data_IF_611873140437
#
_entry.id   IF_611873140437
#
_cell.length_a   1.000
_cell.length_b   1.000
_cell.length_c   1.000
_cell.angle_alpha   90.00
_cell.angle_beta   90.00
_cell.angle_gamma   90.00
#
_symmetry.space_group_name_H-M   'P 1'
#
loop_
_entity.id
_entity.type
_entity.pdbx_description
1 polymer ?
#
# COMPACT_ATOMS: atom_id res chain seq x y z
N UNK A 1 44.90 -33.45 21.88
CA UNK A 1 45.20 -32.65 21.77
C UNK A 1 44.05 -31.69 21.77
N UNK A 2 44.20 -30.55 22.37
CA UNK A 2 42.71 -30.01 23.49
C UNK A 2 43.23 -28.53 22.42
N UNK A 3 41.49 -28.28 22.26
CA UNK A 3 41.32 -26.97 21.32
C UNK A 3 40.68 -25.90 22.38
N UNK A 4 41.49 -25.81 23.36
CA UNK A 4 40.97 -24.86 24.92
C UNK A 4 41.83 -23.64 25.05
N UNK A 5 42.65 -22.88 23.95
CA UNK A 5 43.00 -21.67 23.64
C UNK A 5 43.47 -20.87 22.63
N UNK A 6 42.45 -20.26 22.00
CA UNK A 6 42.35 -19.33 20.48
C UNK A 6 41.24 -18.25 21.84
N UNK A 7 41.84 -17.20 22.14
CA UNK A 7 41.47 -16.47 22.90
C UNK A 7 40.89 -15.10 21.76
N UNK A 8 39.75 -15.51 20.58
CA UNK A 8 39.55 -14.66 19.23
C UNK A 8 39.48 -13.46 19.73
N UNK A 9 38.98 -12.46 19.06
CA UNK A 9 39.10 -10.84 19.37
C UNK A 9 37.95 -10.33 19.32
N UNK A 10 37.15 -11.42 18.62
CA UNK A 10 35.76 -11.05 18.25
C UNK A 10 34.44 -11.13 19.06
N UNK A 11 34.83 -11.41 20.62
CA UNK A 11 33.74 -11.79 21.40
C UNK A 11 33.37 -10.75 22.12
N UNK A 12 33.96 -9.61 22.07
CA UNK A 12 33.52 -7.96 22.59
C UNK A 12 33.09 -7.06 21.71
N UNK A 13 33.13 -7.16 20.41
CA UNK A 13 32.78 -6.21 19.19
C UNK A 13 31.36 -6.20 19.57
N UNK A 14 30.81 -5.29 20.57
CA UNK A 14 29.45 -4.72 19.99
C UNK A 14 29.47 -3.98 18.75
N UNK A 15 29.26 -4.47 17.56
CA UNK A 15 28.38 -4.22 16.43
C UNK A 15 27.57 -2.77 16.47
N UNK A 16 28.43 -1.55 16.66
CA UNK A 16 27.07 -0.86 16.57
C UNK A 16 26.28 -0.67 15.34
N UNK A 17 24.81 -0.91 15.69
CA UNK A 17 23.47 -1.54 14.59
C UNK A 17 23.16 -0.38 13.93
N UNK A 18 23.06 0.44 14.31
CA UNK A 18 22.63 1.60 13.13
C UNK A 18 23.79 2.05 11.61
N UNK A 19 23.19 0.41 11.22
CA UNK A 19 23.42 0.87 9.40
C UNK A 19 22.46 1.89 9.17
N UNK A 20 23.29 3.14 8.43
CA UNK A 20 22.16 4.32 8.43
C UNK A 20 22.43 4.42 6.55
N UNK A 21 22.45 3.15 5.80
CA UNK A 21 22.23 2.98 4.44
C UNK A 21 20.99 2.32 4.28
N UNK A 22 20.77 1.21 5.51
CA UNK A 22 19.71 0.90 5.40
C UNK A 22 18.82 0.28 6.38
N UNK A 23 17.73 0.75 6.87
CA UNK A 23 16.91 0.40 8.23
C UNK A 23 16.20 -0.77 8.35
N UNK A 24 16.38 -2.15 8.58
CA UNK A 24 16.03 -3.07 9.19
C UNK A 24 14.61 -2.70 9.80
N UNK A 25 14.04 -3.97 9.42
CA UNK A 25 12.44 -3.81 9.80
C UNK A 25 12.79 -4.36 11.33
N UNK A 26 12.33 -4.29 12.44
CA UNK A 26 12.34 -4.42 13.80
C UNK A 26 11.02 -5.19 14.13
N UNK A 27 10.86 -5.98 15.03
CA UNK A 27 9.85 -6.61 15.41
C UNK A 27 9.05 -5.23 16.13
N UNK A 28 9.68 -4.53 16.71
CA UNK A 28 8.85 -3.01 17.75
C UNK A 28 8.36 -2.16 16.45
N UNK A 29 8.77 -2.10 15.54
CA UNK A 29 8.47 -0.93 14.40
C UNK A 29 7.44 -1.77 13.34
N UNK A 30 7.42 -3.21 13.01
CA UNK A 30 6.19 -3.64 12.94
C UNK A 30 4.97 -3.57 14.18
N UNK A 31 4.89 -3.50 15.46
CA UNK A 31 4.38 -3.75 16.46
C UNK A 31 3.73 -2.27 16.60
N UNK A 32 4.61 -1.54 16.45
CA UNK A 32 4.26 -0.18 16.08
C UNK A 32 3.44 0.26 15.31
N UNK A 33 3.71 -0.01 13.46
CA UNK A 33 3.01 -0.08 13.03
C UNK A 33 1.82 -0.80 12.79
N UNK A 34 1.70 -1.91 13.57
CA UNK A 34 0.07 -2.62 13.77
C UNK A 34 -0.72 -1.73 14.70
N UNK A 35 -0.41 -0.84 15.45
CA UNK A 35 -0.73 -0.33 16.58
C UNK A 35 -1.43 1.34 15.96
N UNK A 36 -0.43 1.66 14.74
CA UNK A 36 -0.93 3.23 14.18
C UNK A 36 -1.82 2.67 13.16
N UNK A 37 -1.94 1.61 12.56
CA UNK A 37 -2.92 1.28 11.53
C UNK A 37 -3.76 1.27 11.93
N UNK A 38 -4.14 0.48 13.07
CA UNK A 38 -5.27 -0.16 14.00
C UNK A 38 -5.83 1.56 14.11
N UNK A 39 -5.18 2.56 14.91
CA UNK A 39 -5.63 4.01 15.40
C UNK A 39 -6.09 4.75 14.67
N UNK A 40 -5.39 4.96 13.30
CA UNK A 40 -5.38 5.77 12.02
C UNK A 40 -6.92 5.36 11.57
N UNK A 41 -8.04 3.91 11.88
CA UNK A 41 -8.56 3.51 11.34
C UNK A 41 -10.09 4.05 12.85
N UNK A 42 -9.33 4.21 13.70
CA UNK A 42 -10.25 4.30 14.80
C UNK A 42 -10.77 3.05 15.71
N UNK A 43 -9.68 2.17 15.13
CA UNK A 43 -10.24 0.98 15.47
C UNK A 43 -10.05 0.68 17.25
N UNK A 44 -11.07 -0.34 17.59
CA UNK A 44 -10.40 -1.06 19.07
C UNK A 44 -10.03 -2.29 18.50
N UNK A 45 -9.02 -2.70 19.70
CA UNK A 45 -8.72 -4.27 19.25
C UNK A 45 -10.01 -5.45 19.27
N UNK A 46 -11.22 -5.45 19.90
CA UNK A 46 -12.10 -6.07 19.60
C UNK A 46 -12.45 -5.62 18.24
N UNK A 47 -12.44 -4.16 17.54
CA UNK A 47 -12.82 -4.04 16.05
C UNK A 47 -12.58 -4.73 15.36
N UNK A 48 -11.18 -5.07 15.28
CA UNK A 48 -9.75 -5.53 14.37
C UNK A 48 -10.65 -7.63 14.27
N UNK A 49 -11.05 -7.91 15.49
CA UNK A 49 -11.30 -9.47 15.76
C UNK A 49 -12.68 -9.13 15.10
N UNK A 50 -13.44 -8.45 14.73
CA UNK A 50 -14.90 -7.61 13.89
C UNK A 50 -14.68 -8.33 12.20
N UNK A 51 -13.57 -7.34 11.91
CA UNK A 51 -13.31 -7.34 10.88
C UNK A 51 -12.13 -7.98 10.31
N UNK A 52 -11.80 -8.86 11.32
CA UNK A 52 -11.46 -10.39 10.57
C UNK A 52 -12.23 -11.26 11.08
N UNK A 53 -13.47 -11.14 11.12
CA UNK A 53 -14.65 -12.25 11.31
C UNK A 53 -13.96 -13.35 12.23
N UNK A 54 -13.39 -12.99 12.95
CA UNK A 54 -13.09 -13.81 14.14
C UNK A 54 -11.37 -14.35 13.75
N UNK A 55 -10.93 -14.29 13.07
CA UNK A 55 -9.58 -15.26 12.35
C UNK A 55 -8.49 -14.46 13.22
N UNK A 56 -8.51 -13.31 13.72
CA UNK A 56 -7.44 -12.59 14.67
C UNK A 56 -7.72 -12.05 15.86
N UNK A 57 -7.70 -12.74 16.93
CA UNK A 57 -8.51 -12.35 18.04
C UNK A 57 -8.02 -10.91 18.55
N UNK A 58 -8.78 -10.60 19.20
CA UNK A 58 -8.34 -9.34 20.02
C UNK A 58 -7.35 -9.25 21.06
N UNK A 59 -6.73 -10.59 22.16
CA UNK A 59 -6.27 -10.68 22.49
C UNK A 59 -4.54 -10.71 21.84
N UNK A 60 -4.68 -11.36 20.36
CA UNK A 60 -3.75 -11.88 19.90
C UNK A 60 -3.25 -10.65 19.21
N UNK A 61 -3.72 -9.65 18.75
CA UNK A 61 -3.55 -8.10 17.95
C UNK A 61 -2.72 -7.23 19.03
N UNK A 62 -3.21 -7.59 20.14
CA UNK A 62 -2.84 -6.55 21.73
C UNK A 62 -1.22 -7.38 21.46
N UNK A 63 -0.78 -8.11 22.04
CA UNK A 63 -0.12 -9.02 21.44
C UNK A 63 1.15 -8.73 21.01
N UNK A 64 0.84 -8.66 19.88
CA UNK A 64 1.60 -8.06 18.56
C UNK A 64 1.92 -6.79 18.77
N UNK A 65 0.79 -5.19 18.87
CA UNK A 65 0.84 -4.22 19.37
C UNK A 65 1.94 -4.10 20.20
N UNK A 66 2.13 -4.45 21.27
CA UNK A 66 3.14 -4.33 22.29
C UNK A 66 4.28 -5.48 22.40
N UNK A 67 4.47 -6.40 21.34
CA UNK A 67 6.32 -7.31 20.58
C UNK A 67 6.39 -8.15 21.54
N UNK A 68 5.03 -8.46 22.64
CA UNK A 68 5.25 -9.84 23.60
C UNK A 68 5.39 -11.08 22.54
N UNK A 69 5.24 -11.25 21.47
CA UNK A 69 5.07 -12.40 20.65
C UNK A 69 5.37 -12.00 19.43
N UNK A 70 5.86 -12.99 18.81
CA UNK A 70 6.63 -13.11 16.99
C UNK A 70 5.64 -13.34 16.16
N UNK A 71 4.92 -13.25 15.32
CA UNK A 71 4.39 -13.41 14.28
C UNK A 71 5.38 -14.28 12.91
N UNK A 72 4.38 -15.30 12.81
CA UNK A 72 4.99 -15.96 11.26
C UNK A 72 4.46 -14.79 9.92
N UNK A 73 5.25 -14.79 8.72
CA UNK A 73 5.03 -13.88 7.74
C UNK A 73 4.05 -14.48 7.37
N UNK A 74 3.00 -15.29 6.88
CA UNK A 74 1.73 -15.83 6.53
C UNK A 74 0.74 -14.89 7.49
N UNK A 75 1.25 -14.65 8.97
CA UNK A 75 -0.06 -14.10 10.32
C UNK A 75 0.44 -12.09 9.53
N UNK A 76 1.51 -11.94 9.47
CA UNK A 76 1.90 -10.51 8.50
C UNK A 76 1.14 -10.46 7.50
N UNK A 77 1.14 -11.23 6.32
CA UNK A 77 0.23 -11.01 5.40
C UNK A 77 -1.40 -10.94 5.62
N UNK A 78 -2.22 -11.80 6.37
CA UNK A 78 -3.13 -11.99 6.90
C UNK A 78 -3.76 -10.15 7.41
N UNK A 79 -2.80 -9.80 8.22
CA UNK A 79 -2.90 -8.59 9.07
C UNK A 79 -2.82 -7.80 8.04
N UNK A 80 -2.01 -7.62 6.85
CA UNK A 80 -1.66 -6.27 6.01
C UNK A 80 -2.64 -6.29 4.83
N UNK A 81 -3.57 -7.67 4.77
CA UNK A 81 -5.07 -8.21 3.57
C UNK A 81 -6.05 -7.34 4.61
N UNK A 82 -6.04 -7.11 5.84
CA UNK A 82 -6.79 -6.79 6.91
C UNK A 82 -6.69 -5.20 6.69
N UNK A 83 -5.63 -4.32 6.87
CA UNK A 83 -5.21 -3.53 6.68
C UNK A 83 -5.42 -2.77 4.89
N UNK A 84 -5.41 -3.69 3.88
CA UNK A 84 -5.46 -3.54 2.63
C UNK A 84 -4.44 -3.07 1.76
N UNK A 85 -3.01 -3.22 2.66
CA UNK A 85 -2.13 -3.17 2.33
C UNK A 85 -0.91 -3.93 2.08
N UNK A 86 -0.32 -3.58 0.80
CA UNK A 86 0.83 -4.83 0.56
C UNK A 86 1.88 -5.28 1.72
N UNK A 87 2.56 -6.23 1.79
CA UNK A 87 3.06 -6.58 2.82
C UNK A 87 4.20 -5.55 3.51
N UNK A 88 4.98 -5.31 1.52
CA UNK A 88 6.25 -4.63 2.25
C UNK A 88 5.37 -2.90 2.54
N UNK A 89 5.11 -2.47 2.85
CA UNK A 89 4.49 -1.42 3.33
C UNK A 89 4.33 -1.63 4.59
N UNK A 90 3.41 -2.56 4.75
CA UNK A 90 3.28 -2.88 6.19
C UNK A 90 4.64 -3.35 6.82
N UNK A 91 5.50 -3.62 6.11
CA UNK A 91 6.89 -4.07 7.21
C UNK A 91 7.69 -2.60 7.21
N UNK A 92 7.51 -1.44 6.08
CA UNK A 92 8.21 -0.58 6.27
C UNK A 92 7.59 0.68 7.02
N UNK A 93 8.69 1.32 7.87
CA UNK A 93 8.76 2.37 8.72
C UNK A 93 8.18 3.29 8.12
N UNK A 94 7.20 4.10 8.29
CA UNK A 94 6.32 5.62 7.23
C UNK A 94 7.85 6.03 7.06
N UNK A 95 8.72 6.43 6.34
CA UNK A 95 9.54 7.60 6.10
C UNK A 95 8.46 8.42 5.60
N UNK A 96 8.60 9.87 6.31
CA UNK A 96 7.50 11.07 6.28
C UNK A 96 8.33 11.30 5.29
N UNK A 97 8.12 10.82 3.82
CA UNK A 97 7.65 11.50 2.25
C UNK A 97 7.08 12.15 2.09
N UNK A 98 7.16 14.16 1.94
CA UNK A 98 6.46 14.88 1.96
C UNK A 98 5.79 14.52 0.72
N UNK A 99 4.77 14.65 1.28
CA UNK A 99 3.21 14.49 0.60
C UNK A 99 3.36 15.55 -0.77
N UNK A 100 3.13 14.87 -1.68
CA UNK A 100 3.62 15.74 -3.47
C UNK A 100 2.40 16.01 -3.50
N UNK A 101 2.48 17.85 -3.15
CA UNK A 101 1.63 18.77 -3.19
C UNK A 101 1.01 18.97 -4.76
N UNK A 102 -0.01 17.82 -5.26
CA UNK A 102 -0.29 18.34 -6.21
C UNK A 102 -1.26 19.22 -6.42
N UNK A 103 -0.67 20.21 -7.96
CA UNK A 103 -1.37 21.18 -8.42
C UNK A 103 -2.81 20.61 -8.73
N UNK A 104 -3.75 20.73 -7.72
CA UNK A 104 -5.11 20.57 -8.59
C UNK A 104 -5.61 21.72 -9.45
N UNK A 105 -5.70 21.12 -10.50
CA UNK A 105 -6.50 22.09 -11.67
C UNK A 105 -7.70 22.11 -11.24
N UNK A 106 -8.40 23.48 -10.65
CA UNK A 106 -9.86 23.50 -10.46
C UNK A 106 -10.88 23.57 -11.11
N UNK A 107 -10.46 22.99 -12.94
CA UNK A 107 -11.29 22.21 -13.27
C UNK A 107 -11.00 21.43 -14.40
N UNK A 108 -10.95 20.47 -13.75
CA UNK A 108 -10.52 19.02 -14.16
C UNK A 108 -11.90 18.09 -13.57
N UNK A 109 -12.49 17.24 -14.30
CA UNK A 109 -13.43 16.71 -13.39
C UNK A 109 -12.80 15.61 -12.99
N UNK A 110 -13.48 15.25 -11.36
CA UNK A 110 -12.89 14.54 -10.18
C UNK A 110 -13.10 12.90 -11.00
N UNK A 111 -12.14 11.83 -11.20
CA UNK A 111 -11.97 11.01 -11.97
C UNK A 111 -12.22 9.95 -11.19
N UNK A 112 -12.91 9.54 -10.39
CA UNK A 112 -12.56 8.37 -9.40
C UNK A 112 -13.12 6.91 -9.98
N UNK A 113 -12.13 6.03 -9.66
CA UNK A 113 -11.48 4.75 -10.31
C UNK A 113 -12.26 3.67 -9.78
N UNK A 114 -12.99 2.42 -9.98
CA UNK A 114 -13.26 1.30 -8.80
C UNK A 114 -12.49 0.34 -8.92
N UNK A 115 -11.27 0.11 -8.23
CA UNK A 115 -10.18 -0.22 -8.31
C UNK A 115 -10.40 -1.91 -8.29
N UNK A 116 -11.52 -2.30 -7.59
CA UNK A 116 -12.44 -3.97 -7.99
C UNK A 116 -12.53 -4.12 -9.32
N UNK A 117 -12.72 -3.50 -10.08
CA UNK A 117 -13.52 -3.43 -11.44
C UNK A 117 -12.27 -3.95 -12.16
N UNK A 118 -11.25 -2.99 -12.06
CA UNK A 118 -9.93 -2.89 -12.84
C UNK A 118 -8.36 -3.93 -12.35
N UNK A 119 -8.81 -4.45 -11.22
CA UNK A 119 -8.17 -5.65 -10.70
C UNK A 119 -8.96 -6.87 -11.52
N UNK A 120 -10.43 -6.98 -12.09
CA UNK A 120 -10.85 -8.14 -12.65
C UNK A 120 -10.43 -8.05 -13.90
N UNK A 121 -10.50 -6.72 -14.64
CA UNK A 121 -10.05 -6.93 -15.83
C UNK A 121 -9.20 -7.04 -16.85
N UNK A 122 -8.17 -7.78 -16.05
CA UNK A 122 -7.00 -7.76 -16.59
C UNK A 122 -7.06 -9.42 -17.35
N UNK A 123 -8.34 -9.72 -17.34
CA UNK A 123 -8.62 -10.60 -18.22
C UNK A 123 -9.26 -10.68 -19.37
N UNK A 124 -10.07 -9.36 -19.15
CA UNK A 124 -11.61 -8.91 -20.46
C UNK A 124 -11.11 -8.18 -21.73
N UNK A 125 -10.27 -7.98 -21.37
CA UNK A 125 -9.66 -6.36 -22.41
C UNK A 125 -8.44 -6.56 -22.97
N UNK A 126 -8.16 -7.22 -23.96
CA UNK A 126 -6.29 -7.68 -24.57
C UNK A 126 -5.34 -6.80 -24.87
N UNK A 127 -6.04 -5.32 -25.27
CA UNK A 127 -4.86 -4.45 -25.63
C UNK A 127 -4.72 -3.59 -25.21
N UNK A 128 -5.45 -3.13 -23.51
CA UNK A 128 -5.59 -1.89 -22.81
C UNK A 128 -5.51 -2.39 -21.63
N UNK A 129 -6.20 -3.19 -20.95
CA UNK A 129 -6.25 -3.51 -19.74
C UNK A 129 -4.92 -4.20 -18.38
N UNK A 130 -3.91 -4.56 -19.29
CA UNK A 130 -2.69 -4.48 -18.40
C UNK A 130 -1.92 -3.11 -18.69
N UNK A 131 -1.98 -2.20 -19.42
CA UNK A 131 -1.35 -1.38 -19.13
C UNK A 131 -2.31 0.09 -17.93
N UNK A 132 -3.65 0.11 -18.22
CA UNK A 132 -4.43 0.33 -16.97
C UNK A 132 -3.57 0.00 -15.45
N UNK A 133 -3.76 -1.78 -15.40
CA UNK A 133 -3.42 -2.46 -14.41
C UNK A 133 -1.77 -1.97 -13.84
N UNK A 134 -0.99 -1.70 -14.84
CA UNK A 134 0.23 -1.21 -13.91
C UNK A 134 0.87 -0.27 -13.84
N UNK A 135 -0.23 0.70 -14.34
CA UNK A 135 -0.33 2.05 -14.33
C UNK A 135 -1.01 2.47 -13.17
N UNK A 136 -2.05 1.98 -12.65
CA UNK A 136 -2.69 2.27 -11.08
C UNK A 136 -1.86 1.64 -9.78
N UNK A 137 -1.14 0.48 -10.47
CA UNK A 137 -0.14 -0.26 -9.43
C UNK A 137 1.05 1.01 -9.40
N UNK A 138 1.24 1.84 -9.92
CA UNK A 138 2.44 2.69 -10.10
C UNK A 138 2.05 3.85 -9.08
N UNK A 139 0.88 4.32 -9.42
CA UNK A 139 0.08 5.39 -8.67
C UNK A 139 0.01 5.54 -7.31
N UNK A 140 -0.83 3.74 -6.55
CA UNK A 140 -0.53 3.82 -5.65
C UNK A 140 0.36 3.50 -4.63
N UNK A 141 0.98 3.10 -5.01
CA UNK A 141 2.49 2.84 -4.73
C UNK A 141 3.20 4.16 -4.43
N UNK A 142 3.29 4.93 -5.55
CA UNK A 142 3.73 6.56 -5.65
C UNK A 142 3.11 7.22 -4.44
N UNK A 143 1.90 7.03 -4.33
CA UNK A 143 1.06 7.91 -3.68
C UNK A 143 0.61 7.20 -2.24
N UNK A 144 1.12 6.10 -1.90
CA UNK A 144 0.81 5.57 -0.99
C UNK A 144 -0.57 5.55 -0.38
N UNK A 145 -1.39 5.71 -1.38
CA UNK A 145 -3.12 5.19 -1.70
C UNK A 145 -3.38 4.09 -1.70
N UNK A 146 -3.61 3.53 -0.23
CA UNK A 146 -3.82 1.82 -0.34
C UNK A 146 -5.60 2.16 0.16
N UNK A 147 -6.06 2.46 -0.05
CA UNK A 147 -7.52 2.76 0.05
C UNK A 147 -8.35 1.23 -0.44
N UNK A 148 -7.70 0.63 -1.74
CA UNK A 148 -8.17 -0.94 -2.13
C UNK A 148 -9.36 -0.97 -2.80
N UNK A 149 -10.19 0.06 -3.09
CA UNK A 149 -11.56 0.12 -3.19
C UNK A 149 -11.71 1.21 -4.43
N UNK A 150 -10.92 2.30 -4.29
CA UNK A 150 -11.18 3.66 -5.42
C UNK A 150 -10.17 4.24 -5.39
N UNK A 151 -9.86 5.09 -6.33
CA UNK A 151 -8.47 5.75 -6.83
C UNK A 151 -9.22 7.08 -7.02
N UNK A 152 -8.60 8.63 -6.82
CA UNK A 152 -8.88 9.66 -7.57
C UNK A 152 -7.63 9.71 -8.39
N UNK A 153 -7.87 9.99 -9.75
CA UNK A 153 -7.58 10.41 -10.59
C UNK A 153 -6.94 11.72 -11.02
N UNK A 154 -5.60 12.87 -10.90
CA UNK A 154 -5.30 13.56 -11.02
C UNK A 154 -5.27 13.66 -12.73
N UNK A 155 -5.42 15.15 -13.03
CA UNK A 155 -5.26 15.45 -14.83
C UNK A 155 -3.80 14.90 -14.75
N UNK A 156 -3.11 15.46 -14.15
CA UNK A 156 -1.57 14.97 -14.29
C UNK A 156 -1.20 13.40 -14.63
N UNK A 157 -2.23 12.60 -14.44
CA UNK A 157 -2.16 11.12 -14.02
C UNK A 157 -3.30 10.64 -15.58
N UNK A 158 -3.72 11.20 -16.21
CA UNK A 158 -4.72 10.61 -16.78
C UNK A 158 -3.52 11.40 -18.72
N UNK A 159 -3.05 12.72 -18.24
CA UNK A 159 -2.02 12.77 -19.08
C UNK A 159 -1.00 11.66 -19.69
N UNK A 160 -0.69 11.39 -18.23
CA UNK A 160 0.89 9.89 -18.32
C UNK A 160 0.09 8.76 -18.95
N UNK A 161 -1.28 8.63 -18.65
CA UNK A 161 -2.17 7.66 -18.69
C UNK A 161 -2.60 7.48 -20.62
N UNK A 162 -2.59 8.93 -21.34
CA UNK A 162 -2.66 9.15 -22.59
C UNK A 162 -1.66 8.46 -22.97
N UNK A 163 -0.21 9.11 -22.67
CA UNK A 163 1.17 8.71 -23.09
C UNK A 163 1.32 7.37 -22.93
N UNK A 164 1.05 6.39 -22.37
CA UNK A 164 1.29 5.34 -21.96
C UNK A 164 0.57 4.09 -22.86
N UNK A 165 -0.99 4.80 -23.05
CA UNK A 165 -1.66 4.40 -23.81
C UNK A 165 -1.67 4.08 -25.63
N UNK A 166 -0.88 5.39 -26.04
CA UNK A 166 -0.51 6.32 -27.34
C UNK A 166 -2.12 6.63 -27.17
N UNK A 167 -3.01 7.51 -26.52
CA UNK A 167 -4.22 7.69 -26.68
C UNK A 167 -4.03 9.34 -26.08
N UNK A 168 -5.17 10.00 -27.05
CA UNK A 168 -5.04 11.61 -26.56
C UNK A 168 -6.14 11.22 -25.19
N UNK A 169 -6.27 12.32 -24.04
CA UNK A 169 -6.67 11.98 -22.57
C UNK A 169 -8.11 12.39 -22.55
N UNK A 170 -8.66 12.65 -23.83
CA UNK A 170 -10.50 11.98 -24.35
C UNK A 170 -10.22 10.72 -24.05
N UNK A 171 -9.84 10.25 -25.29
CA UNK A 171 -9.62 8.75 -25.31
C UNK A 171 -9.57 8.17 -24.58
N UNK A 172 -8.60 8.37 -23.36
CA UNK A 172 -8.77 7.70 -22.00
C UNK A 172 -10.37 7.74 -21.61
N UNK A 173 -10.58 8.61 -21.09
CA UNK A 173 -11.62 9.15 -20.25
C UNK A 173 -12.74 8.14 -21.15
N UNK A 174 -12.94 8.38 -22.11
CA UNK A 174 -13.91 7.68 -23.27
C UNK A 174 -14.25 6.76 -23.04
N UNK A 175 -12.40 5.71 -22.83
CA UNK A 175 -12.42 4.31 -22.87
C UNK A 175 -12.49 3.66 -21.45
N UNK A 176 -12.23 4.27 -20.13
CA UNK A 176 -12.66 4.14 -18.51
C UNK A 176 -14.26 3.99 -18.18
N UNK A 177 -14.94 5.14 -18.99
CA UNK A 177 -16.30 5.43 -19.67
C UNK A 177 -16.82 3.53 -20.27
N UNK A 178 -16.76 3.55 -21.37
CA UNK A 178 -17.28 2.55 -21.75
C UNK A 178 -16.61 0.76 -20.97
N UNK A 179 -15.80 1.16 -20.58
CA UNK A 179 -15.49 -0.28 -19.42
C UNK A 179 -16.06 -0.29 -18.12
N UNK A 180 -16.75 0.88 -17.95
CA UNK A 180 -17.33 1.27 -16.57
C UNK A 180 -16.49 0.94 -15.34
N UNK A 181 -15.45 1.41 -15.57
CA UNK A 181 -14.42 2.24 -14.34
C UNK A 181 -14.23 2.98 -13.46
N UNK A 182 -15.09 3.97 -14.43
CA UNK A 182 -15.61 5.17 -12.85
C UNK A 182 -16.78 4.95 -12.25
N UNK A 183 -16.57 5.33 -11.24
CA UNK A 183 -17.42 5.51 -10.36
C UNK A 183 -17.99 6.90 -10.06
N UNK A 184 -17.17 8.12 -10.25
CA UNK A 184 -18.19 9.27 -11.01
C UNK A 184 -17.21 10.16 -12.05
N UNK A 185 -17.32 10.74 -12.94
CA UNK A 185 -17.05 11.41 -13.47
C UNK A 185 -17.79 12.39 -13.28
N UNK A 186 -16.80 13.99 -13.26
CA UNK A 186 -17.56 15.12 -12.60
C UNK A 186 -18.22 15.36 -14.65
N UNK A 187 -19.30 15.96 -14.27
CA UNK A 187 -20.34 16.64 -15.73
C UNK A 187 -19.63 17.19 -16.83
N UNK A 188 -18.11 17.89 -16.44
CA UNK A 188 -17.23 18.68 -17.69
C UNK A 188 -16.24 17.72 -18.68
N UNK A 189 -16.30 16.58 -18.03
CA UNK A 189 -15.47 15.53 -18.70
C UNK A 189 -15.73 16.01 -20.54
N UNK A 190 -16.92 16.36 -21.08
CA UNK A 190 -17.71 16.39 -22.37
C UNK A 190 -17.35 17.52 -23.13
N UNK A 191 -16.47 18.80 -22.87
CA UNK A 191 -16.04 20.06 -23.43
C UNK A 191 -15.21 19.64 -24.10
#
# INVERSE_FOLDING_TARGET
MSWRSLDLPWRMAQFPTDNFLYTQTTRESVATRIRQLRKSRGWTLADVEIASRGKIKAVVIGSYERGDRSMSVERAIEIADLFGLPLSEFLSTPTTRPAATGNNSRNFPNIVIDLRKAKRANFADQESGPQLSLFLAWIIGLRQDWNGEVLSLRKSDIDIMALLMFKTPREVVDWLIKHHYLISAGDQALT
#
